data_IF_816301276808
#
_entry.id   IF_816301276808
#
_cell.length_a   1.000
_cell.length_b   1.000
_cell.length_c   1.000
_cell.angle_alpha   90.00
_cell.angle_beta   90.00
_cell.angle_gamma   90.00
#
_symmetry.space_group_name_H-M   'P 1'
#
loop_
_entity.id
_entity.type
_entity.pdbx_description
1 polymer ?
#
# COMPACT_ATOMS: atom_id res chain seq x y z
N UNK A 1 45.46 -38.00 -16.34
CA UNK A 1 45.11 -37.94 -15.05
C UNK A 1 45.05 -36.60 -14.61
N UNK A 2 46.17 -35.70 -14.65
CA UNK A 2 45.93 -34.43 -14.42
C UNK A 2 45.35 -33.32 -15.18
N UNK A 3 44.60 -33.51 -16.74
CA UNK A 3 43.74 -32.76 -17.37
C UNK A 3 42.53 -32.54 -16.86
N UNK A 4 41.86 -33.78 -15.85
CA UNK A 4 40.74 -34.55 -15.49
C UNK A 4 40.37 -33.61 -14.16
N UNK A 5 41.32 -33.53 -13.68
CA UNK A 5 40.86 -32.94 -12.31
C UNK A 5 41.50 -31.62 -12.54
N UNK A 6 41.38 -30.58 -13.65
CA UNK A 6 41.16 -29.45 -14.00
C UNK A 6 39.73 -28.96 -14.32
N UNK A 7 39.08 -29.70 -15.14
CA UNK A 7 37.53 -29.84 -15.85
C UNK A 7 36.82 -29.72 -14.58
N UNK A 8 37.09 -31.05 -13.53
CA UNK A 8 36.18 -31.19 -12.77
C UNK A 8 35.82 -30.15 -11.59
N UNK A 9 37.16 -28.99 -11.31
CA UNK A 9 37.31 -27.74 -10.47
C UNK A 9 37.01 -26.94 -11.16
N UNK A 10 36.84 -26.42 -12.31
CA UNK A 10 35.94 -25.80 -13.30
C UNK A 10 34.56 -25.99 -13.38
N UNK A 11 34.34 -26.72 -13.74
CA UNK A 11 32.72 -27.09 -13.07
C UNK A 11 32.14 -27.18 -11.72
N UNK A 12 32.65 -27.10 -10.82
CA UNK A 12 32.41 -27.12 -9.45
C UNK A 12 32.36 -25.47 -9.45
N UNK A 13 33.02 -24.50 -9.87
CA UNK A 13 33.39 -23.26 -9.58
C UNK A 13 31.49 -22.53 -10.53
N UNK A 14 31.10 -23.00 -11.33
CA UNK A 14 30.67 -22.50 -12.19
C UNK A 14 28.86 -22.61 -11.28
N UNK A 15 28.94 -23.93 -10.59
CA UNK A 15 27.47 -24.30 -9.78
C UNK A 15 26.97 -23.24 -8.91
N UNK A 16 28.28 -23.16 -8.42
CA UNK A 16 27.96 -21.62 -7.08
C UNK A 16 27.88 -20.31 -7.00
N UNK A 17 28.00 -20.00 -8.19
CA UNK A 17 27.41 -18.92 -9.16
C UNK A 17 25.86 -18.81 -9.10
N UNK A 18 24.90 -20.06 -9.77
CA UNK A 18 23.81 -19.41 -9.76
C UNK A 18 22.81 -19.51 -8.60
N UNK A 19 23.23 -20.37 -7.21
CA UNK A 19 22.93 -20.62 -6.26
C UNK A 19 22.63 -19.10 -5.21
N UNK A 20 23.35 -18.13 -5.31
CA UNK A 20 23.56 -17.41 -4.82
C UNK A 20 22.06 -16.18 -5.61
N UNK A 21 22.76 -16.43 -7.17
CA UNK A 21 21.81 -15.47 -8.01
C UNK A 21 20.00 -15.67 -7.52
N UNK A 22 20.22 -16.85 -7.38
CA UNK A 22 18.44 -17.47 -6.92
C UNK A 22 17.85 -16.79 -5.72
N UNK A 23 18.71 -17.09 -4.66
CA UNK A 23 18.14 -16.26 -3.56
C UNK A 23 18.32 -14.86 -3.25
N UNK A 24 18.80 -14.43 -3.95
CA UNK A 24 18.80 -12.79 -4.12
C UNK A 24 17.53 -12.64 -4.37
N UNK A 25 17.33 -12.80 -5.79
CA UNK A 25 16.06 -12.77 -6.60
C UNK A 25 14.25 -12.78 -5.92
N UNK A 26 14.44 -13.72 -4.82
CA UNK A 26 13.97 -14.68 -4.02
C UNK A 26 13.47 -13.36 -2.91
N UNK A 27 14.33 -13.05 -2.41
CA UNK A 27 14.36 -12.51 -1.00
C UNK A 27 13.92 -11.17 -1.57
N UNK A 28 14.32 -10.18 -2.73
CA UNK A 28 13.65 -9.45 -3.64
C UNK A 28 12.82 -8.99 -3.95
N UNK A 29 11.49 -10.32 -4.30
CA UNK A 29 10.29 -10.52 -4.82
C UNK A 29 9.70 -10.41 -3.49
N UNK A 30 9.88 -11.11 -2.34
CA UNK A 30 9.21 -11.01 -1.14
C UNK A 30 9.25 -9.71 -0.32
N UNK A 31 10.27 -9.25 -0.49
CA UNK A 31 10.46 -7.63 0.16
C UNK A 31 9.43 -6.43 -0.74
N UNK A 32 9.63 -6.35 -1.80
CA UNK A 32 8.68 -5.77 -3.04
C UNK A 32 7.06 -6.20 -2.91
N UNK A 33 7.24 -7.79 -2.73
CA UNK A 33 5.56 -7.79 -1.81
C UNK A 33 5.02 -7.52 -0.84
N UNK A 34 5.84 -7.39 0.31
CA UNK A 34 5.88 -6.32 1.84
C UNK A 34 5.58 -5.15 1.32
N UNK A 35 6.07 -4.39 0.67
CA UNK A 35 5.89 -3.04 0.76
C UNK A 35 4.77 -2.34 -0.98
N UNK A 36 3.94 -3.32 -0.59
CA UNK A 36 2.88 -2.87 -1.41
C UNK A 36 1.89 -2.02 -0.63
N UNK A 37 1.80 -0.66 -0.69
CA UNK A 37 0.93 0.06 0.13
C UNK A 37 -0.53 0.18 -0.12
N UNK A 38 -0.71 -0.86 -0.99
CA UNK A 38 -2.48 -1.12 -1.02
C UNK A 38 -2.93 -1.93 -0.38
N UNK A 39 -2.24 -2.95 0.14
CA UNK A 39 -2.40 -3.73 1.04
C UNK A 39 -2.83 -3.13 2.54
N UNK A 40 -2.57 -1.54 2.97
CA UNK A 40 -2.02 -1.03 3.85
C UNK A 40 -3.21 -0.54 4.60
N UNK A 41 -4.28 -0.49 3.44
CA UNK A 41 -5.73 0.74 3.31
C UNK A 41 -6.83 0.14 3.16
N UNK A 42 -7.75 0.02 4.07
CA UNK A 42 -8.90 -0.62 3.61
C UNK A 42 -10.26 0.52 3.67
N UNK A 43 -11.35 0.10 2.48
CA UNK A 43 -12.33 1.87 2.79
C UNK A 43 -13.35 1.05 2.56
N UNK A 44 -14.29 1.40 3.37
CA UNK A 44 -15.66 0.50 3.29
C UNK A 44 -16.72 1.29 4.29
N UNK A 45 -17.77 0.80 4.21
CA UNK A 45 -18.57 0.20 2.56
C UNK A 45 -18.20 0.81 1.91
N UNK A 46 -17.99 0.02 0.11
CA UNK A 46 -17.88 0.79 -0.48
C UNK A 46 -18.80 0.11 -1.77
N UNK A 47 -20.13 0.61 -2.30
CA UNK A 47 -20.31 2.00 -1.65
C UNK A 47 -20.74 2.12 -0.88
N UNK A 48 -20.52 3.59 -0.50
CA UNK A 48 -21.30 4.78 1.25
C UNK A 48 -22.65 5.14 0.54
N UNK A 49 -23.15 5.08 2.04
CA UNK A 49 -24.29 5.75 1.58
C UNK A 49 -24.18 7.32 3.13
N UNK A 50 -24.11 7.12 3.88
CA UNK A 50 -24.16 7.81 5.18
C UNK A 50 -22.10 8.05 5.88
N UNK A 51 -21.66 6.99 5.98
CA UNK A 51 -20.73 6.82 6.49
C UNK A 51 -19.64 6.17 5.82
N UNK A 52 -18.55 5.88 5.41
CA UNK A 52 -17.38 5.44 5.09
C UNK A 52 -16.49 5.42 6.22
N UNK A 53 -15.76 4.01 6.53
CA UNK A 53 -15.16 3.94 7.42
C UNK A 53 -13.31 3.78 6.67
N UNK A 54 -11.86 4.20 7.31
CA UNK A 54 -10.78 3.81 6.43
C UNK A 54 -10.20 3.08 7.73
N UNK A 55 -9.45 2.50 7.19
CA UNK A 55 -9.05 1.37 8.37
C UNK A 55 -7.31 1.39 7.81
N UNK A 56 -6.25 1.13 8.93
CA UNK A 56 -4.95 1.28 8.29
C UNK A 56 -4.30 0.48 9.30
N UNK A 57 -3.48 -0.79 8.41
CA UNK A 57 -3.32 -1.98 9.01
C UNK A 57 -1.93 -1.53 9.77
N UNK A 58 -0.61 -0.90 9.43
CA UNK A 58 0.44 -0.94 10.23
C UNK A 58 0.97 0.82 10.48
N UNK A 59 -0.27 1.43 10.26
CA UNK A 59 -0.25 3.74 10.06
C UNK A 59 -1.09 4.09 10.81
N UNK A 60 -0.34 4.55 12.37
CA UNK A 60 -1.69 5.32 12.97
C UNK A 60 -2.02 6.71 12.06
N UNK A 61 -3.32 7.20 12.37
CA UNK A 61 -3.85 8.24 11.76
C UNK A 61 -3.02 9.71 12.43
N UNK A 62 -2.67 9.46 13.52
CA UNK A 62 -1.99 11.05 14.31
C UNK A 62 -0.76 11.51 13.04
N UNK A 63 -0.07 10.70 12.64
CA UNK A 63 0.61 11.26 11.20
C UNK A 63 0.61 11.28 10.18
N UNK A 64 -0.93 11.22 9.64
CA UNK A 64 -1.67 11.15 8.56
C UNK A 64 -2.35 12.08 8.32
N UNK A 65 -2.41 13.18 7.07
CA UNK A 65 -3.14 13.87 6.66
C UNK A 65 -4.69 13.43 6.00
N UNK A 66 -5.47 13.34 5.93
CA UNK A 66 -6.93 12.76 5.55
C UNK A 66 -7.41 13.71 4.65
N UNK A 67 -7.63 13.48 3.42
CA UNK A 67 -8.31 14.55 2.49
C UNK A 67 -9.37 13.62 1.22
N UNK A 68 -10.58 14.60 1.32
CA UNK A 68 -11.74 14.23 0.30
C UNK A 68 -11.19 15.22 -1.11
N UNK A 69 -11.50 14.25 -1.99
CA UNK A 69 -11.33 15.32 -3.37
C UNK A 69 -12.98 14.63 -4.17
N UNK A 70 -13.34 15.56 -4.52
CA UNK A 70 -14.30 14.77 -6.10
C UNK A 70 -13.53 14.42 -6.88
N UNK A 71 -14.57 13.71 -8.09
CA UNK A 71 -13.49 13.02 -9.09
C UNK A 71 -12.85 14.63 -10.01
N UNK A 72 -13.08 15.30 -10.06
CA UNK A 72 -12.44 16.36 -10.63
C UNK A 72 -11.29 16.80 -9.73
N UNK A 73 -11.31 16.71 -8.97
CA UNK A 73 -10.10 17.11 -7.66
C UNK A 73 -9.92 17.81 -6.44
N UNK A 74 -11.58 18.71 -7.00
CA UNK A 74 -11.79 20.09 -5.63
C UNK A 74 -11.95 19.03 -4.48
N UNK A 75 -11.08 19.81 -3.46
CA UNK A 75 -11.31 19.26 -1.79
C UNK A 75 -12.75 19.47 -1.62
N UNK A 76 -13.38 18.35 -1.12
CA UNK A 76 -14.58 18.38 -0.36
C UNK A 76 -14.39 18.38 1.26
N UNK A 77 -15.01 19.38 2.06
CA UNK A 77 -15.12 19.25 3.49
C UNK A 77 -15.71 18.32 3.66
N UNK A 78 -15.28 17.42 4.56
CA UNK A 78 -15.48 16.26 5.34
C UNK A 78 -15.56 16.15 6.71
N UNK A 79 -16.81 15.69 7.38
CA UNK A 79 -16.60 15.68 9.19
C UNK A 79 -16.12 14.33 9.01
N UNK A 80 -14.91 14.38 9.83
CA UNK A 80 -14.18 13.33 10.08
C UNK A 80 -14.24 12.81 11.75
N UNK A 81 -14.36 11.62 11.97
CA UNK A 81 -13.92 11.48 13.20
C UNK A 81 -13.26 10.06 13.37
N UNK A 82 -12.67 10.35 14.93
CA UNK A 82 -11.38 9.44 14.65
C UNK A 82 -12.35 8.36 15.77
N UNK A 83 -12.46 6.86 15.14
CA UNK A 83 -12.94 5.60 16.28
C UNK A 83 -11.71 4.99 17.18
N UNK A 84 -10.40 4.82 16.35
CA UNK A 84 -9.42 4.36 17.17
C UNK A 84 -8.09 4.79 16.55
N UNK A 85 -6.83 4.25 16.57
CA UNK A 85 -5.63 4.69 16.81
C UNK A 85 -5.72 4.33 14.78
N UNK A 86 -5.72 3.74 14.38
CA UNK A 86 -5.94 2.75 13.08
C UNK A 86 -7.31 2.88 12.17
N UNK A 87 -8.05 3.62 12.72
CA UNK A 87 -9.73 3.70 12.25
C UNK A 87 -10.35 4.90 12.41
N UNK A 88 -10.26 5.64 11.05
CA UNK A 88 -11.43 6.93 11.43
C UNK A 88 -13.03 6.81 10.41
N UNK A 89 -13.77 7.42 10.87
CA UNK A 89 -15.10 7.18 10.20
C UNK A 89 -15.61 8.74 9.56
N UNK A 90 -15.47 8.80 8.34
CA UNK A 90 -16.06 9.84 7.81
C UNK A 90 -17.48 9.98 7.22
N UNK A 91 -18.05 11.13 7.57
CA UNK A 91 -19.56 11.50 7.28
C UNK A 91 -19.19 11.73 5.32
N UNK A 92 -20.47 11.23 5.15
CA UNK A 92 -20.57 11.00 3.79
C UNK A 92 -22.06 11.70 3.58
N UNK A 93 -23.40 11.49 4.18
CA UNK A 93 -24.07 11.38 4.09
C UNK A 93 -24.66 12.75 3.09
N UNK A 94 -23.99 13.70 2.99
CA UNK A 94 -24.71 15.38 2.50
C UNK A 94 -23.96 15.27 1.25
N UNK A 95 -23.00 14.16 0.83
CA UNK A 95 -22.21 14.05 -0.56
C UNK A 95 -23.48 14.01 -1.30
N UNK A 96 -23.18 14.63 -2.92
CA UNK A 96 -23.65 13.86 -4.20
C UNK A 96 -23.35 12.84 -4.21
N UNK A 97 -24.23 11.91 -5.21
CA UNK A 97 -23.96 10.58 -5.80
C UNK A 97 -22.98 10.80 -6.84
N UNK A 98 -21.73 9.66 -6.31
CA UNK A 98 -20.33 9.83 -7.60
C UNK A 98 -19.13 9.04 -6.54
N UNK A 99 -18.23 9.27 -7.75
CA UNK A 99 -17.12 8.85 -7.03
C UNK A 99 -16.21 10.36 -6.18
N UNK A 100 -15.48 9.68 -5.92
CA UNK A 100 -14.48 10.87 -5.06
C UNK A 100 -13.17 9.86 -4.31
N UNK A 101 -11.99 10.53 -4.05
CA UNK A 101 -11.14 10.61 -3.92
C UNK A 101 -10.28 10.71 -2.51
N UNK A 102 -10.29 9.59 -1.77
CA UNK A 102 -9.74 9.89 -0.69
C UNK A 102 -8.42 9.58 -0.62
N UNK A 103 -7.63 10.85 -0.43
CA UNK A 103 -6.10 11.13 -0.28
C UNK A 103 -5.56 10.87 1.33
N UNK A 104 -4.65 9.95 0.99
CA UNK A 104 -3.45 9.83 2.70
C UNK A 104 -2.55 10.58 2.42
N UNK A 105 -1.76 11.55 3.38
CA UNK A 105 -0.79 11.95 3.09
C UNK A 105 0.03 11.75 4.53
N UNK A 106 1.75 11.16 4.51
CA UNK A 106 2.22 11.02 5.65
C UNK A 106 3.22 12.15 5.56
N UNK A 107 3.46 13.44 6.25
CA UNK A 107 4.57 14.46 5.90
C UNK A 107 5.77 13.57 6.76
N UNK A 108 6.17 12.53 7.58
CA UNK A 108 7.44 12.15 7.99
C UNK A 108 8.03 10.97 7.49
N UNK A 109 6.52 10.24 6.94
CA UNK A 109 6.81 8.88 6.37
C UNK A 109 7.10 9.22 4.72
N UNK A 110 6.66 10.43 3.98
CA UNK A 110 7.26 9.60 2.40
C UNK A 110 5.79 8.90 2.08
N UNK A 111 4.63 8.61 2.70
CA UNK A 111 3.31 7.61 2.58
C UNK A 111 2.83 8.85 1.68
N UNK A 112 2.22 8.23 0.95
CA UNK A 112 0.84 9.20 0.07
C UNK A 112 0.30 7.55 -0.62
N UNK A 113 -1.11 8.19 -0.51
CA UNK A 113 -2.38 6.82 -1.06
C UNK A 113 -3.24 7.89 -1.52
N UNK A 114 -3.53 7.50 -2.73
CA UNK A 114 -5.15 8.13 -3.41
C UNK A 114 -6.17 6.50 -3.51
N UNK A 115 -7.07 6.42 -3.38
CA UNK A 115 -7.99 5.55 -3.18
C UNK A 115 -9.38 5.93 -3.58
N UNK A 116 -10.21 5.52 -4.10
CA UNK A 116 -11.57 5.63 -5.02
C UNK A 116 -12.63 5.26 -4.04
N UNK A 117 -13.52 5.84 -4.23
CA UNK A 117 -14.57 5.19 -2.88
C UNK A 117 -15.95 5.47 -4.07
N UNK A 118 -17.26 4.91 -3.63
CA UNK A 118 -18.60 5.43 -4.77
C UNK A 118 -19.16 5.34 -3.64
N UNK A 119 -20.38 6.91 -4.04
CA UNK A 119 -21.39 7.60 -2.87
C UNK A 119 -22.21 7.18 -3.05
N UNK A 120 -23.43 6.32 -3.11
CA UNK A 120 -24.73 6.36 -3.11
C UNK A 120 -25.45 7.28 -3.13
#
# INVERSE_FOLDING_TARGET
MRLLYFVVIFCTLATAGSVMAQVQVDYDLEQAARHDPSRTVQIFPNPAVEFVHVRLDHINFDKVKVSIHNIIGNEINADTERIDEHEIRIRVKDFDAGYYLLALKDDQSNFRGTYKFLKR
#
